data_IF_739804475982
#
_entry.id   IF_739804475982
#
_cell.length_a   1.000
_cell.length_b   1.000
_cell.length_c   1.000
_cell.angle_alpha   90.00
_cell.angle_beta   90.00
_cell.angle_gamma   90.00
#
_symmetry.space_group_name_H-M   'P 1'
#
loop_
_entity.id
_entity.type
_entity.pdbx_description
1 polymer ?
#
# COMPACT_ATOMS: atom_id res chain seq x y z
N UNK A 1 12.82 15.95 5.05
CA UNK A 1 13.57 16.89 5.79
C UNK A 1 14.80 17.34 4.87
N UNK A 2 15.40 16.11 4.64
CA UNK A 2 17.11 16.46 3.69
C UNK A 2 16.96 16.77 2.81
N UNK A 3 15.77 16.40 1.80
CA UNK A 3 15.74 16.83 0.63
C UNK A 3 15.35 18.46 0.40
N UNK A 4 14.33 18.82 1.22
CA UNK A 4 14.39 20.28 1.69
C UNK A 4 15.59 20.88 2.24
N UNK A 5 16.11 20.31 3.09
CA UNK A 5 17.63 21.33 3.35
C UNK A 5 18.50 21.15 2.30
N UNK A 6 18.43 20.50 0.94
CA UNK A 6 19.68 20.19 -0.06
C UNK A 6 19.29 21.50 -0.86
N UNK A 7 17.72 21.72 -1.39
CA UNK A 7 16.63 22.29 -2.19
C UNK A 7 17.23 23.76 -1.70
N UNK A 8 17.72 23.91 -0.40
CA UNK A 8 17.67 25.62 0.12
C UNK A 8 19.14 25.62 0.27
N UNK A 9 20.14 24.83 -0.25
CA UNK A 9 21.57 25.34 -0.17
C UNK A 9 22.36 24.89 -1.93
N UNK A 10 21.58 24.13 -2.46
CA UNK A 10 22.12 23.97 -3.91
C UNK A 10 21.12 24.58 -4.74
N UNK A 11 19.95 24.98 -4.73
CA UNK A 11 19.33 25.70 -5.74
C UNK A 11 19.88 26.91 -6.21
N UNK A 12 20.54 27.12 -7.32
CA UNK A 12 20.67 28.29 -7.56
C UNK A 12 19.75 29.21 -8.49
N UNK A 13 19.22 30.27 -7.95
CA UNK A 13 18.01 31.21 -8.99
C UNK A 13 17.95 32.39 -8.07
N UNK A 14 17.53 33.14 -8.77
CA UNK A 14 16.50 34.29 -8.04
C UNK A 14 18.15 35.22 -7.26
N UNK A 15 17.25 35.73 -5.86
CA UNK A 15 18.36 36.69 -5.31
C UNK A 15 18.99 36.65 -4.50
N UNK A 16 19.95 36.44 -4.25
CA UNK A 16 21.18 35.64 -3.34
C UNK A 16 21.21 36.41 -2.13
N UNK A 17 20.36 35.86 -0.89
CA UNK A 17 20.55 36.62 0.28
C UNK A 17 21.72 36.02 1.15
N UNK A 18 22.20 34.80 0.96
CA UNK A 18 23.47 34.43 1.50
C UNK A 18 24.63 33.35 0.87
N UNK A 19 25.49 33.66 0.43
CA UNK A 19 26.39 33.33 0.07
C UNK A 19 27.84 32.86 0.93
N UNK A 20 28.14 31.52 0.87
CA UNK A 20 29.28 30.66 1.63
C UNK A 20 29.68 29.69 1.39
N UNK A 21 30.83 29.95 0.34
CA UNK A 21 31.36 28.66 -1.06
C UNK A 21 30.46 28.47 -2.13
N UNK A 22 30.26 27.10 -1.61
CA UNK A 22 29.58 25.93 -2.38
C UNK A 22 27.88 26.67 -1.87
N UNK A 23 27.51 27.04 -0.59
CA UNK A 23 26.27 27.28 -0.30
C UNK A 23 25.61 28.43 -0.54
N UNK A 24 24.86 28.41 -1.24
CA UNK A 24 23.70 29.94 -1.64
C UNK A 24 22.70 29.47 -1.19
N UNK A 25 21.83 30.09 -0.41
CA UNK A 25 20.75 30.27 -0.55
C UNK A 25 19.98 31.71 -0.61
N UNK A 26 19.13 30.85 -1.78
CA UNK A 26 18.48 31.91 -2.94
C UNK A 26 17.31 31.85 -2.45
N UNK A 27 16.21 33.17 -3.06
CA UNK A 27 15.21 33.22 -2.90
C UNK A 27 14.29 32.32 -3.66
N UNK A 28 14.57 31.69 -4.91
CA UNK A 28 14.05 30.53 -5.78
C UNK A 28 14.29 29.06 -4.64
N UNK A 29 15.61 29.34 -4.40
CA UNK A 29 15.44 27.44 -2.97
C UNK A 29 14.89 28.08 -1.83
N UNK A 30 14.30 29.07 -1.28
CA UNK A 30 13.61 28.91 -0.55
C UNK A 30 12.05 28.73 -0.93
N UNK A 31 11.70 29.17 -1.86
CA UNK A 31 10.25 28.83 -2.79
C UNK A 31 9.98 27.56 -2.60
N UNK A 32 11.32 26.85 -3.66
CA UNK A 32 11.22 25.84 -3.91
C UNK A 32 11.09 24.79 -2.85
N UNK A 33 11.70 24.96 -2.03
CA UNK A 33 12.32 24.02 -0.55
C UNK A 33 10.70 23.79 0.40
N UNK A 34 9.54 25.36 0.75
CA UNK A 34 8.27 25.42 0.97
C UNK A 34 7.29 24.81 0.19
N UNK A 35 7.45 24.75 -0.94
CA UNK A 35 6.68 23.77 -1.92
C UNK A 35 7.15 22.32 -1.82
N UNK A 36 7.74 21.86 -1.89
CA UNK A 36 8.70 20.92 -1.66
C UNK A 36 7.71 20.22 -0.08
N UNK A 37 7.96 20.92 0.88
CA UNK A 37 7.61 20.62 1.94
C UNK A 37 6.27 20.64 2.01
N UNK A 38 5.21 21.55 1.50
CA UNK A 38 3.90 21.15 1.67
C UNK A 38 3.30 19.97 0.86
N UNK A 39 4.33 19.56 -0.18
CA UNK A 39 4.03 18.40 -0.76
C UNK A 39 4.11 17.24 -0.48
N UNK A 40 5.00 17.09 0.80
CA UNK A 40 5.39 15.98 1.36
C UNK A 40 4.22 15.79 2.25
N UNK A 41 4.32 17.19 3.29
CA UNK A 41 2.90 16.97 4.04
C UNK A 41 1.39 16.61 3.65
N UNK A 42 0.89 16.97 2.44
CA UNK A 42 -0.29 16.71 1.69
C UNK A 42 0.32 15.11 0.97
N UNK A 43 1.45 14.65 0.68
CA UNK A 43 0.87 13.23 0.59
C UNK A 43 0.97 12.47 1.65
N UNK A 44 1.91 12.78 2.60
CA UNK A 44 1.83 12.17 4.24
C UNK A 44 0.04 12.00 4.39
N UNK A 45 -0.49 13.43 4.83
CA UNK A 45 -1.40 13.48 4.69
C UNK A 45 -2.61 12.54 4.47
N UNK A 46 -2.63 12.83 3.08
CA UNK A 46 -3.63 12.00 2.27
C UNK A 46 -3.56 10.77 2.58
N UNK A 47 -2.19 10.26 2.52
CA UNK A 47 -1.90 8.55 2.83
C UNK A 47 -1.93 8.41 4.04
N UNK A 48 -2.17 9.21 4.96
CA UNK A 48 -2.55 8.69 6.71
C UNK A 48 -4.30 8.37 6.87
N UNK A 49 -4.94 9.24 6.15
CA UNK A 49 -6.37 9.82 5.72
C UNK A 49 -6.44 8.07 5.06
N UNK A 50 -6.31 7.88 4.19
CA UNK A 50 -6.82 6.89 3.29
C UNK A 50 -6.52 5.16 4.01
N UNK A 51 -5.51 5.42 4.72
CA UNK A 51 -5.22 4.34 5.73
C UNK A 51 -6.12 3.85 7.09
N UNK A 52 -6.61 5.18 7.27
CA UNK A 52 -7.41 5.40 8.25
C UNK A 52 -8.76 5.30 7.93
N UNK A 53 -9.01 6.01 6.95
CA UNK A 53 -10.73 5.57 6.81
C UNK A 53 -11.11 4.59 5.90
N UNK A 54 -10.24 4.02 5.17
CA UNK A 54 -10.30 3.12 4.40
C UNK A 54 -10.17 1.53 5.05
N UNK A 55 -11.19 0.35 5.20
CA UNK A 55 -10.76 -0.85 5.47
C UNK A 55 -10.24 -1.45 4.31
N UNK A 56 -8.98 -2.56 4.46
CA UNK A 56 -8.24 -2.86 3.69
C UNK A 56 -9.17 -3.96 2.23
N UNK A 57 -10.13 -4.93 2.56
CA UNK A 57 -11.11 -5.53 2.14
C UNK A 57 -12.12 -4.20 1.07
N UNK A 58 -12.60 -3.37 1.81
CA UNK A 58 -13.20 -2.34 0.70
C UNK A 58 -11.68 -1.51 -0.30
N UNK A 59 -10.77 -1.37 -0.40
CA UNK A 59 -9.63 -1.04 -1.27
C UNK A 59 -9.51 -2.53 -2.14
N UNK A 60 -9.62 -4.18 -1.84
CA UNK A 60 -10.00 -4.78 -3.31
C UNK A 60 -11.14 -4.74 -3.58
N UNK A 61 -11.77 -4.22 -3.15
CA UNK A 61 -13.50 -4.21 -3.88
C UNK A 61 -13.22 -2.47 -5.13
N UNK A 62 -12.51 -1.62 -4.69
CA UNK A 62 -12.34 -0.63 -5.58
C UNK A 62 -11.70 -1.07 -6.61
N UNK A 63 -10.14 -2.08 -5.81
CA UNK A 63 -9.25 -2.04 -7.35
C UNK A 63 -10.04 -2.99 -8.11
N UNK A 64 -11.23 -4.33 -8.04
CA UNK A 64 -11.98 -5.01 -8.97
C UNK A 64 -13.04 -3.91 -9.51
N UNK A 65 -13.18 -2.54 -9.34
CA UNK A 65 -14.03 -1.69 -9.71
C UNK A 65 -13.16 -1.11 -10.87
N UNK A 66 -11.90 -0.87 -10.82
CA UNK A 66 -11.59 -0.06 -11.39
C UNK A 66 -10.85 -1.05 -12.84
N UNK A 67 -10.68 -2.16 -12.19
CA UNK A 67 -10.21 -3.17 -12.90
C UNK A 67 -11.16 -4.24 -13.94
N UNK A 68 -12.29 -3.65 -13.48
CA UNK A 68 -13.58 -4.10 -14.55
C UNK A 68 -13.00 -4.15 -15.99
N UNK A 69 -12.61 -2.93 -16.77
CA UNK A 69 -12.94 -2.72 -18.19
C UNK A 69 -11.71 -3.48 -18.39
N UNK A 70 -11.14 -3.61 -17.80
CA UNK A 70 -9.82 -4.95 -18.33
C UNK A 70 -10.02 -6.81 -18.33
N UNK A 71 -11.65 -6.89 -18.18
CA UNK A 71 -12.33 -7.74 -18.61
C UNK A 71 -13.14 -7.74 -20.15
N UNK A 72 -13.07 -6.63 -20.80
CA UNK A 72 -12.69 -6.89 -22.11
C UNK A 72 -11.61 -7.58 -22.50
N UNK A 73 -10.30 -7.51 -21.99
CA UNK A 73 -8.99 -8.22 -22.58
C UNK A 73 -8.57 -9.70 -22.50
N UNK A 74 -10.18 -9.90 -21.66
CA UNK A 74 -10.25 -11.64 -21.04
C UNK A 74 -9.23 -12.12 -20.07
N UNK A 75 -8.98 -10.39 -18.90
CA UNK A 75 -8.33 -10.74 -17.75
C UNK A 75 -9.18 -10.84 -16.77
N UNK A 76 -8.77 -12.27 -15.86
CA UNK A 76 -9.66 -12.77 -14.76
C UNK A 76 -9.34 -11.76 -13.25
N UNK A 77 -10.51 -10.82 -13.65
CA UNK A 77 -10.28 -10.08 -12.80
C UNK A 77 -11.06 -10.01 -11.26
N UNK A 78 -12.18 -10.64 -11.58
CA UNK A 78 -12.52 -11.64 -10.33
C UNK A 78 -12.10 -11.98 -9.35
N UNK A 79 -11.32 -13.05 -10.26
CA UNK A 79 -10.30 -14.43 -9.80
C UNK A 79 -9.02 -13.46 -8.94
N UNK A 80 -8.63 -12.49 -9.76
CA UNK A 80 -7.74 -11.56 -8.61
C UNK A 80 -7.77 -10.83 -8.10
N UNK A 81 -9.11 -10.29 -7.66
CA UNK A 81 -9.86 -9.65 -6.49
C UNK A 81 -9.88 -10.54 -5.41
N UNK A 82 -10.52 -11.88 -5.25
CA UNK A 82 -10.85 -13.13 -4.82
C UNK A 82 -9.64 -13.36 -3.95
N UNK A 83 -8.47 -13.63 -4.54
CA UNK A 83 -7.44 -14.22 -4.28
C UNK A 83 -6.65 -12.95 -3.50
N UNK A 84 -6.88 -11.36 -3.61
CA UNK A 84 -6.86 -10.32 -2.80
C UNK A 84 -7.22 -10.44 -1.68
N UNK A 85 -8.83 -10.28 -1.81
CA UNK A 85 -9.62 -10.84 -0.41
C UNK A 85 -8.93 -11.68 0.17
N UNK A 86 -8.89 -12.95 0.02
CA UNK A 86 -8.70 -14.27 0.59
C UNK A 86 -7.17 -13.58 1.24
N UNK A 87 -6.28 -13.12 0.91
CA UNK A 87 -4.61 -13.02 0.89
C UNK A 87 -4.73 -12.25 2.14
N UNK A 88 -5.55 -10.41 2.06
CA UNK A 88 -5.66 -10.05 3.10
C UNK A 88 -6.39 -10.22 4.24
N UNK A 89 -7.09 -11.19 4.15
CA UNK A 89 -8.02 -12.00 5.18
C UNK A 89 -7.50 -12.73 6.16
N UNK A 90 -6.28 -13.26 5.53
CA UNK A 90 -5.40 -14.58 5.94
C UNK A 90 -4.29 -13.37 6.71
N UNK A 91 -3.65 -12.69 6.01
CA UNK A 91 -2.28 -11.46 6.58
C UNK A 91 -2.42 -11.79 8.31
N UNK A 92 -3.18 -11.58 8.88
CA UNK A 92 -3.08 -11.13 10.75
C UNK A 92 -3.26 -12.45 10.97
N UNK A 93 -4.21 -13.96 10.57
CA UNK A 93 -3.54 -14.98 10.92
C UNK A 93 -2.41 -15.43 10.61
N UNK A 94 -1.79 -15.31 9.48
CA UNK A 94 -0.71 -15.64 9.31
C UNK A 94 0.79 -14.64 10.10
N UNK A 95 0.36 -13.62 10.25
CA UNK A 95 0.95 -12.91 11.29
C UNK A 95 1.11 -13.58 12.52
N UNK A 96 -0.02 -13.60 13.35
CA UNK A 96 -0.07 -14.49 14.51
C UNK A 96 0.09 -16.15 14.27
N UNK A 97 0.30 -16.77 13.65
CA UNK A 97 0.77 -18.33 13.39
C UNK A 97 2.41 -17.99 13.70
N UNK A 98 2.91 -16.97 12.78
CA UNK A 98 4.57 -16.85 12.53
C UNK A 98 4.99 -16.30 14.02
N UNK A 99 4.40 -15.83 15.12
CA UNK A 99 4.88 -15.49 16.19
C UNK A 99 4.38 -16.57 17.26
N UNK A 100 3.27 -17.44 16.72
CA UNK A 100 3.61 -18.57 17.84
C UNK A 100 4.69 -19.43 17.25
N UNK A 101 5.09 -19.89 16.10
CA UNK A 101 6.17 -20.41 15.93
C UNK A 101 7.58 -20.04 16.36
N UNK A 102 7.38 -18.41 15.99
CA UNK A 102 8.82 -17.56 16.58
C UNK A 102 9.17 -18.23 18.05
N UNK A 103 8.08 -17.74 19.15
CA UNK A 103 7.90 -18.47 20.29
C UNK A 103 7.92 -19.76 20.85
N UNK A 104 7.77 -20.44 19.99
CA UNK A 104 8.26 -22.16 19.90
C UNK A 104 9.70 -22.57 19.81
N UNK A 105 10.41 -21.46 18.47
CA UNK A 105 11.70 -22.26 18.37
C UNK A 105 12.80 -21.26 19.60
N UNK A 106 12.21 -19.89 19.71
CA UNK A 106 12.87 -19.30 20.84
C UNK A 106 13.21 -20.18 22.16
N UNK A 107 11.60 -21.17 22.18
CA UNK A 107 11.80 -22.12 23.71
C UNK A 107 12.84 -23.53 23.53
N UNK A 108 13.49 -23.56 22.27
CA UNK A 108 14.11 -24.43 21.73
C UNK A 108 15.34 -23.89 21.48
N UNK A 109 15.76 -22.73 22.07
CA UNK A 109 17.01 -22.42 21.85
C UNK A 109 17.75 -21.56 20.51
N UNK A 110 16.55 -21.48 19.71
CA UNK A 110 17.06 -20.59 18.54
C UNK A 110 17.00 -18.98 18.79
N UNK A 111 17.83 -18.41 18.63
CA UNK A 111 18.03 -16.62 18.65
C UNK A 111 17.92 -16.15 17.28
N UNK A 112 17.35 -15.48 17.14
CA UNK A 112 17.28 -14.46 15.87
C UNK A 112 17.40 -13.20 15.96
N UNK A 113 18.38 -12.69 17.35
CA UNK A 113 19.11 -11.37 17.22
C UNK A 113 20.36 -11.52 17.22
N UNK A 114 20.61 -12.59 17.58
CA UNK A 114 22.53 -12.97 17.66
C UNK A 114 22.66 -13.37 16.64
N UNK A 115 24.22 -12.71 16.29
CA UNK A 115 24.75 -13.41 14.98
C UNK A 115 25.47 -12.64 13.84
N UNK A 116 25.89 -13.02 12.59
CA UNK A 116 26.35 -12.36 11.62
C UNK A 116 24.89 -12.64 10.62
N UNK A 117 25.12 -11.96 9.58
CA UNK A 117 23.51 -11.56 8.66
C UNK A 117 23.38 -13.04 8.42
N UNK A 118 24.14 -14.01 8.08
CA UNK A 118 24.44 -15.64 7.42
C UNK A 118 23.46 -16.45 8.62
N UNK A 119 23.87 -15.95 9.88
CA UNK A 119 23.15 -16.94 10.66
C UNK A 119 21.82 -16.45 11.10
N UNK A 120 21.16 -15.41 10.87
CA UNK A 120 20.10 -14.71 10.89
C UNK A 120 19.21 -15.06 9.96
N UNK A 121 19.80 -15.18 9.01
CA UNK A 121 19.07 -15.42 8.27
C UNK A 121 18.35 -17.23 7.92
N UNK A 122 19.70 -17.93 8.67
CA UNK A 122 20.14 -19.03 8.53
C UNK A 122 18.33 -19.68 10.00
N UNK A 123 18.16 -18.36 10.83
CA UNK A 123 17.53 -18.82 12.00
C UNK A 123 15.99 -18.55 11.47
N UNK A 124 15.68 -17.72 10.61
CA UNK A 124 14.31 -17.92 9.65
C UNK A 124 13.88 -18.78 8.96
N UNK A 125 14.94 -20.08 8.75
CA UNK A 125 14.49 -21.04 7.98
C UNK A 125 13.60 -22.04 9.05
N UNK A 126 13.84 -22.37 10.17
CA UNK A 126 12.55 -23.24 10.83
C UNK A 126 11.43 -22.21 11.44
N UNK A 127 11.21 -21.41 10.57
CA UNK A 127 9.66 -20.24 11.01
C UNK A 127 9.22 -20.10 9.24
N UNK A 128 10.11 -20.39 8.70
CA UNK A 128 9.14 -20.44 7.12
C UNK A 128 8.53 -22.02 6.80
N UNK A 129 9.51 -22.70 7.30
CA UNK A 129 8.97 -24.26 6.65
C UNK A 129 7.59 -24.52 7.20
N UNK A 130 7.17 -24.13 8.57
CA UNK A 130 6.23 -24.02 9.32
C UNK A 130 5.16 -23.85 8.77
N UNK A 131 5.22 -22.49 8.49
CA UNK A 131 4.41 -21.42 8.34
C UNK A 131 4.07 -21.82 6.66
N UNK A 132 4.71 -22.06 5.96
CA UNK A 132 4.36 -22.73 4.89
C UNK A 132 3.17 -23.82 4.39
N UNK A 133 3.53 -24.82 5.27
CA UNK A 133 3.26 -25.85 5.38
C UNK A 133 1.48 -25.68 5.98
N UNK A 134 1.81 -25.20 7.55
CA UNK A 134 0.26 -24.08 7.85
C UNK A 134 -0.48 -23.90 6.47
N UNK A 135 0.20 -22.71 5.54
CA UNK A 135 -0.43 -21.73 5.01
C UNK A 135 -1.64 -23.21 3.99
N UNK A 136 -0.61 -24.24 3.45
CA UNK A 136 -0.84 -25.05 2.31
C UNK A 136 -2.05 -25.61 2.81
N UNK A 137 -1.85 -25.86 3.61
CA UNK A 137 -3.28 -26.98 4.19
C UNK A 137 -4.73 -26.40 4.92
N UNK A 138 -3.92 -24.87 5.15
CA UNK A 138 -5.04 -23.86 5.12
C UNK A 138 -6.00 -23.50 3.71
N UNK A 139 -4.96 -23.82 2.62
CA UNK A 139 -5.66 -22.92 1.08
C UNK A 139 -6.54 -24.56 0.73
N UNK A 140 -5.90 -25.39 1.52
CA UNK A 140 -6.32 -26.92 0.86
C UNK A 140 -8.00 -26.95 1.97
N UNK A 141 -8.04 -26.65 2.97
CA UNK A 141 -9.04 -26.47 3.70
C UNK A 141 -10.31 -25.34 3.12
N UNK A 142 -9.56 -24.28 2.93
CA UNK A 142 -10.47 -23.42 1.99
C UNK A 142 -11.12 -23.44 1.05
N UNK A 143 -10.25 -24.58 0.09
CA UNK A 143 -10.53 -24.76 -1.22
C UNK A 143 -11.91 -25.79 -1.10
N UNK A 144 -11.96 -26.78 -0.72
CA UNK A 144 -12.53 -28.09 -0.18
C UNK A 144 -13.92 -27.45 0.19
N UNK A 145 -14.22 -26.51 1.45
CA UNK A 145 -15.15 -25.95 1.71
C UNK A 145 -15.89 -24.75 0.86
N UNK A 146 -15.22 -24.29 -0.17
CA UNK A 146 -15.52 -23.24 -1.26
C UNK A 146 -16.21 -24.68 -2.28
N UNK A 147 -15.85 -25.44 -3.10
CA UNK A 147 -16.35 -26.59 -3.71
C UNK A 147 -17.53 -27.16 -2.68
N UNK A 148 -16.97 -27.26 -1.34
CA UNK A 148 -18.68 -27.50 -1.10
C UNK A 148 -19.98 -26.94 -1.38
N UNK A 149 -19.52 -25.72 -0.89
CA UNK A 149 -20.59 -24.38 -1.36
C UNK A 149 -20.88 -24.27 -2.26
N UNK A 150 -20.36 -25.11 -3.87
CA UNK A 150 -20.37 -25.04 -4.99
C UNK A 150 -20.54 -23.88 -5.29
N UNK A 151 -19.22 -23.64 -4.98
CA UNK A 151 -18.54 -22.19 -5.79
C UNK A 151 -18.23 -22.71 -7.33
N UNK A 152 -18.28 -21.97 -8.25
CA UNK A 152 -18.02 -22.24 -9.54
C UNK A 152 -17.64 -21.26 -10.22
N UNK A 153 -17.29 -20.46 -9.68
CA UNK A 153 -16.29 -18.81 -10.29
C UNK A 153 -16.99 -17.76 -10.30
N UNK A 154 -16.66 -16.45 -10.89
CA UNK A 154 -17.48 -15.77 -10.64
C UNK A 154 -18.57 -14.89 -11.63
N UNK A 155 -18.98 -16.24 -12.69
CA UNK A 155 -19.92 -15.83 -13.20
C UNK A 155 -21.16 -16.39 -12.96
N UNK A 156 -22.31 -15.02 -13.00
CA UNK A 156 -23.66 -14.75 -12.10
C UNK A 156 -23.46 -15.01 -10.72
N UNK A 157 -22.97 -14.62 -10.66
CA UNK A 157 -22.99 -13.91 -8.63
C UNK A 157 -23.24 -12.98 -8.26
N UNK A 158 -24.13 -12.53 -7.18
CA UNK A 158 -24.42 -11.34 -6.45
C UNK A 158 -23.11 -11.29 -5.43
N UNK A 159 -22.85 -10.12 -5.57
CA UNK A 159 -21.92 -9.69 -4.31
C UNK A 159 -23.04 -9.27 -3.07
N UNK A 160 -22.38 -9.62 -1.85
CA UNK A 160 -22.48 -9.60 -0.49
C UNK A 160 -22.65 -8.62 -0.30
N UNK A 161 -21.10 -7.14 -0.84
CA UNK A 161 -21.27 -5.64 -0.34
C UNK A 161 -21.19 -5.05 -1.70
N UNK A 162 -22.49 -4.50 -1.70
CA UNK A 162 -22.39 -3.61 -3.33
C UNK A 162 -21.72 -2.07 -2.75
N UNK A 163 -20.98 -1.48 -3.76
CA UNK A 163 -20.50 -0.57 -3.44
C UNK A 163 -21.62 0.75 -4.43
N UNK A 164 -22.22 1.63 -3.55
CA UNK A 164 -23.31 2.37 -4.13
C UNK A 164 -22.21 4.12 -3.80
N UNK A 165 -22.33 4.61 -5.31
CA UNK A 165 -21.72 5.85 -5.23
C UNK A 165 -22.88 6.96 -4.77
N UNK A 166 -22.25 7.52 -3.74
CA UNK A 166 -23.17 8.98 -2.94
C UNK A 166 -23.31 9.97 -4.12
N UNK A 167 -23.94 11.20 -3.63
CA UNK A 167 -23.51 12.62 -3.99
C UNK A 167 -21.97 13.12 -3.64
N UNK A 168 -21.35 12.49 -2.85
CA UNK A 168 -20.33 13.02 -1.68
C UNK A 168 -19.11 12.58 -2.73
N UNK A 169 -19.38 11.33 -3.51
CA UNK A 169 -18.10 10.83 -4.53
C UNK A 169 -18.19 11.57 -5.35
N UNK A 170 -19.24 12.07 -6.04
CA UNK A 170 -19.32 13.16 -7.21
C UNK A 170 -19.08 14.33 -6.98
N UNK A 171 -19.37 15.20 -6.17
CA UNK A 171 -18.58 16.16 -5.16
C UNK A 171 -16.97 16.37 -5.71
N UNK A 172 -16.70 15.26 -4.82
CA UNK A 172 -15.56 15.12 -4.93
C UNK A 172 -14.29 14.95 -6.12
N UNK A 173 -15.04 13.85 -7.27
CA UNK A 173 -14.95 13.79 -8.51
C UNK A 173 -14.81 15.40 -9.04
N UNK A 174 -16.06 16.02 -8.92
CA UNK A 174 -16.35 17.38 -9.62
C UNK A 174 -14.72 18.21 -9.08
N UNK A 175 -14.55 17.99 -7.87
CA UNK A 175 -13.52 19.02 -7.16
C UNK A 175 -12.46 18.32 -7.65
N UNK A 176 -11.83 17.28 -8.09
CA UNK A 176 -10.65 17.00 -8.37
C UNK A 176 -10.38 17.13 -9.96
N UNK A 177 -11.51 17.35 -10.58
CA UNK A 177 -11.45 17.47 -12.01
C UNK A 177 -11.46 18.75 -12.46
N UNK A 178 -11.98 20.10 -11.60
CA UNK A 178 -11.91 21.46 -11.78
C UNK A 178 -10.42 21.79 -10.94
N UNK A 179 -9.67 21.24 -9.79
CA UNK A 179 -8.42 21.75 -9.37
C UNK A 179 -6.99 21.22 -10.12
N UNK A 180 -7.57 19.79 -11.21
CA UNK A 180 -6.60 19.38 -12.35
C UNK A 180 -6.73 20.03 -13.37
N UNK A 181 -7.80 21.05 -13.91
CA UNK A 181 -8.43 21.78 -14.92
C UNK A 181 -7.05 23.25 -14.28
N UNK A 182 -7.98 23.83 -13.43
CA UNK A 182 -7.31 25.04 -12.85
C UNK A 182 -5.31 25.22 -12.76
N UNK A 183 -4.60 23.82 -12.35
CA UNK A 183 -3.65 23.65 -12.18
C UNK A 183 -3.04 23.53 -13.70
N UNK A 184 -3.61 22.89 -14.85
CA UNK A 184 -3.16 23.11 -16.44
C UNK A 184 -3.44 24.38 -16.56
N UNK A 185 -4.26 24.99 -16.24
CA UNK A 185 -4.10 26.24 -16.82
C UNK A 185 -3.24 27.35 -16.51
N UNK A 186 -3.02 27.11 -15.06
CA UNK A 186 -2.00 28.16 -14.23
C UNK A 186 -0.77 27.99 -14.74
N UNK A 187 -0.41 26.46 -14.96
CA UNK A 187 0.97 25.82 -15.30
C UNK A 187 1.23 26.59 -16.67
N UNK A 188 0.66 26.88 -17.94
CA UNK A 188 0.90 27.52 -18.97
C UNK A 188 1.17 28.66 -18.74
#
# INVERSE_FOLDING_TARGET
LFTVALQILFTSGGEVYFKWGFLQVTSEGIINAIFIFLRFVLIISFSTLLTLTTAPLQLTDAIEAVMKPLSIVKFPVHEVALMLSIALRFVPTLMDEAQKIMNAQRARGVDFGEGNLFEQMKAIIPILIPLFVSSLNRAEDLATAMEARGYQGGDGRSKYRVLHYEMRDAIAGVSLVVITILLFVFKA
#
